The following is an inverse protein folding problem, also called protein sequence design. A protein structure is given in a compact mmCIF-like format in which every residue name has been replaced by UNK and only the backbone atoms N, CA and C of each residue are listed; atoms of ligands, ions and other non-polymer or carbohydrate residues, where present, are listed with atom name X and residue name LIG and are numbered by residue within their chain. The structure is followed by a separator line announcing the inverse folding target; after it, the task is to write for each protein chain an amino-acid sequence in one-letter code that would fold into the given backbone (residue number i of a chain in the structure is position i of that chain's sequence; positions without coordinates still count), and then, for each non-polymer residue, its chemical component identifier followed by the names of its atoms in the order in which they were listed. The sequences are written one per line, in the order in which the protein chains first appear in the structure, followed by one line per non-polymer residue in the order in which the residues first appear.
data_IF_441204312009
#
_entry.id   IF_441204312009
#
_cell.length_a   1.000
_cell.length_b   1.000
_cell.length_c   1.000
_cell.angle_alpha   90.00
_cell.angle_beta   90.00
_cell.angle_gamma   90.00
#
_symmetry.space_group_name_H-M   'P 1'
#
loop_
_entity.id
_entity.type
_entity.pdbx_description
1 polymer ?
#
# COMPACT_ATOMS: atom_id res chain seq x y z
N UNK A 1 26.13 -6.58 -18.29
CA UNK A 1 25.06 -7.56 -17.65
C UNK A 1 25.13 -7.46 -16.06
N UNK A 2 26.19 -7.91 -15.55
CA UNK A 2 25.97 -7.47 -14.11
C UNK A 2 26.28 -6.53 -13.21
N UNK A 3 27.13 -5.22 -13.91
CA UNK A 3 26.66 -3.87 -13.85
C UNK A 3 25.41 -3.70 -13.88
N UNK A 4 24.82 -3.71 -14.30
CA UNK A 4 23.28 -3.17 -14.58
C UNK A 4 22.22 -3.96 -13.69
N UNK A 5 22.47 -4.96 -13.18
CA UNK A 5 21.80 -6.08 -12.30
C UNK A 5 22.20 -5.52 -10.53
N UNK A 6 23.19 -4.91 -10.47
CA UNK A 6 23.78 -4.61 -9.56
C UNK A 6 23.87 -3.05 -9.45
N UNK A 7 23.26 -2.22 -10.40
CA UNK A 7 22.63 -0.90 -10.03
C UNK A 7 21.29 -1.06 -9.95
N UNK A 8 20.62 -1.76 -10.03
CA UNK A 8 18.97 -2.27 -10.05
C UNK A 8 19.02 -2.28 -8.50
N UNK A 9 19.96 -3.39 -7.90
CA UNK A 9 19.56 -3.78 -6.75
C UNK A 9 19.88 -2.68 -5.56
N UNK A 10 20.83 -1.55 -6.25
CA UNK A 10 21.58 -0.50 -5.01
C UNK A 10 20.43 0.20 -5.07
N UNK A 11 19.66 0.45 -6.08
CA UNK A 11 18.46 0.99 -6.18
C UNK A 11 17.11 1.06 -5.36
N UNK A 12 16.94 -0.58 -5.63
CA UNK A 12 15.80 -1.09 -4.71
C UNK A 12 16.49 -1.06 -3.19
N UNK A 13 17.49 -1.47 -2.71
CA UNK A 13 18.13 -1.46 -1.57
C UNK A 13 17.50 0.08 -0.75
N UNK A 14 18.00 0.75 -1.55
CA UNK A 14 18.23 2.51 -1.22
C UNK A 14 16.44 3.03 -0.89
N UNK A 15 15.62 3.21 -1.71
CA UNK A 15 14.43 2.65 -1.78
C UNK A 15 13.92 2.33 -0.81
N UNK A 16 13.98 0.89 -0.36
CA UNK A 16 13.78 -0.13 0.56
C UNK A 16 13.80 0.69 1.82
N UNK A 17 15.14 1.43 2.22
CA UNK A 17 15.97 2.25 3.36
C UNK A 17 14.84 3.61 3.44
N UNK A 18 15.16 4.06 2.03
CA UNK A 18 13.76 6.00 2.24
C UNK A 18 12.61 5.11 2.72
N UNK A 19 12.10 4.12 2.55
CA UNK A 19 10.30 3.77 2.47
C UNK A 19 10.64 3.35 4.05
N UNK A 20 11.88 2.62 4.82
CA UNK A 20 11.92 2.04 6.04
C UNK A 20 11.60 3.40 7.06
N UNK A 21 12.53 4.24 6.42
CA UNK A 21 12.48 5.86 6.97
C UNK A 21 11.16 6.58 7.77
N UNK A 22 10.86 6.63 6.43
CA UNK A 22 9.46 7.46 5.94
C UNK A 22 8.52 6.79 6.63
N UNK A 23 8.40 5.18 6.71
CA UNK A 23 7.45 4.75 7.34
C UNK A 23 7.78 4.66 9.13
N UNK A 24 8.75 4.82 9.67
CA UNK A 24 9.81 5.19 11.14
C UNK A 24 8.60 5.63 11.55
N UNK A 25 8.08 7.02 10.91
CA UNK A 25 7.56 8.66 11.15
C UNK A 25 6.06 8.20 11.28
N UNK A 26 5.29 7.07 11.37
CA UNK A 26 4.12 6.46 11.05
C UNK A 26 4.02 5.43 11.73
N UNK A 27 5.19 4.78 12.01
CA UNK A 27 4.66 3.30 12.50
C UNK A 27 4.21 3.47 13.70
N UNK A 28 4.35 4.10 14.28
CA UNK A 28 3.77 4.96 15.76
C UNK A 28 2.11 4.89 15.90
N UNK A 29 1.63 5.25 14.85
CA UNK A 29 0.09 5.15 14.69
C UNK A 29 -0.42 3.45 14.64
N UNK A 30 0.13 2.71 14.29
CA UNK A 30 -0.15 1.31 14.38
C UNK A 30 0.50 0.73 15.62
N UNK A 31 -0.64 0.38 16.65
CA UNK A 31 0.18 -0.15 17.90
C UNK A 31 0.24 -1.60 17.75
N UNK A 32 -0.58 -2.27 16.74
CA UNK A 32 -0.28 -4.18 16.26
C UNK A 32 0.38 -4.21 15.33
N UNK A 33 1.43 -4.98 15.45
CA UNK A 33 2.75 -5.46 14.43
C UNK A 33 2.65 -5.69 13.24
N UNK A 34 1.28 -6.81 13.36
CA UNK A 34 0.77 -6.92 12.17
C UNK A 34 0.28 -6.06 11.51
N UNK A 35 -0.57 -4.83 11.68
CA UNK A 35 -0.90 -3.98 11.02
C UNK A 35 0.37 -3.07 10.72
N UNK A 36 1.19 -2.66 11.23
CA UNK A 36 2.59 -1.56 10.58
C UNK A 36 3.26 -2.70 9.16
N UNK A 37 2.91 -3.92 9.24
CA UNK A 37 3.69 -4.92 8.43
C UNK A 37 2.69 -4.61 7.21
N UNK A 38 1.86 -4.74 7.35
CA UNK A 38 0.75 -4.51 6.60
C UNK A 38 0.64 -3.58 5.75
N UNK A 39 0.46 -2.11 6.76
CA UNK A 39 0.71 -0.72 6.65
C UNK A 39 1.61 -0.17 5.40
N UNK A 40 2.78 -1.34 5.56
CA UNK A 40 4.43 -1.08 4.82
C UNK A 40 4.21 -1.42 3.65
N UNK A 41 3.81 -2.97 3.66
CA UNK A 41 3.48 -3.84 2.52
C UNK A 41 2.38 -3.15 1.51
N UNK A 42 1.08 -2.53 1.67
CA UNK A 42 0.32 -1.62 1.17
C UNK A 42 1.18 -0.50 0.76
N UNK A 43 1.87 0.43 1.35
CA UNK A 43 2.98 1.39 0.67
C UNK A 43 3.55 1.03 -0.29
N UNK A 44 4.34 0.06 -0.13
CA UNK A 44 5.17 -0.79 -1.19
C UNK A 44 4.68 -0.99 -2.64
N UNK A 45 3.58 -1.72 -2.34
CA UNK A 45 2.42 -2.07 -3.22
C UNK A 45 2.03 -0.62 -4.13
N UNK A 46 1.44 0.12 -3.48
CA UNK A 46 1.08 1.46 -3.84
C UNK A 46 2.35 2.18 -4.91
N UNK A 47 3.37 1.94 -4.37
CA UNK A 47 4.69 2.94 -5.12
C UNK A 47 5.52 2.06 -6.22
N UNK A 48 4.68 0.41 -6.09
CA UNK A 48 5.44 -0.41 -7.29
C UNK A 48 4.90 -0.26 -8.71
N UNK A 49 5.01 -1.02 -9.19
CA UNK A 49 4.39 -1.06 -10.94
C UNK A 49 3.12 -2.34 -11.24
N UNK A 50 2.93 -2.34 -9.99
CA UNK A 50 1.24 -2.75 -10.03
C UNK A 50 0.42 -2.18 -11.31
N UNK A 51 0.00 -2.94 -11.93
CA UNK A 51 -1.31 -2.05 -13.23
C UNK A 51 -2.32 -1.78 -12.32
N UNK A 52 -2.76 -2.62 -11.34
CA UNK A 52 -3.74 -2.45 -10.71
C UNK A 52 -3.62 -2.29 -9.13
N UNK A 53 -3.65 -1.42 -8.00
CA UNK A 53 -3.76 -0.73 -7.52
C UNK A 53 -5.27 -0.78 -6.16
N UNK A 54 -5.48 -1.87 -6.37
CA UNK A 54 -7.07 -1.66 -5.39
C UNK A 54 -6.53 -2.76 -4.07
N UNK A 55 -7.65 -2.98 -3.14
CA UNK A 55 -7.71 -3.56 -2.07
C UNK A 55 -7.57 -5.21 -2.40
N UNK A 56 -7.78 -5.75 -3.30
CA UNK A 56 -6.87 -7.22 -3.54
C UNK A 56 -5.27 -7.41 -4.28
N UNK A 57 -5.16 -6.72 -5.12
CA UNK A 57 -3.79 -6.44 -5.57
C UNK A 57 -2.95 -6.25 -4.81
N UNK A 58 -3.24 -5.26 -3.85
CA UNK A 58 -2.69 -5.02 -2.50
C UNK A 58 -2.06 -5.78 -1.62
N UNK A 59 -3.45 -6.83 -1.05
CA UNK A 59 -2.96 -8.20 -0.12
C UNK A 59 -2.56 -8.97 -0.33
N UNK A 60 -2.41 -9.32 -2.29
CA UNK A 60 -1.92 -10.46 -3.16
C UNK A 60 -0.62 -9.76 -2.92
N UNK A 61 0.10 -8.28 -2.92
CA UNK A 61 1.22 -7.86 -2.76
C UNK A 61 2.05 -7.94 -1.32
N UNK A 62 1.07 -8.28 -0.54
CA UNK A 62 1.19 -8.46 1.16
C UNK A 62 1.30 -9.52 1.41
N UNK A 63 1.25 -10.17 0.95
CA UNK A 63 0.94 -11.99 0.98
C UNK A 63 0.21 -12.36 1.60
N UNK A 64 -1.31 -11.82 1.15
CA UNK A 64 -2.17 -11.85 2.01
C UNK A 64 -3.14 -12.77 1.24
N UNK A 65 -3.70 -14.06 2.27
CA UNK A 65 -4.75 -14.68 1.32
C UNK A 65 -6.05 -14.55 0.83
N UNK A 66 -6.87 -13.02 1.71
CA UNK A 66 -7.49 -12.41 1.41
C UNK A 66 -7.71 -10.81 1.74
N UNK A 67 -8.76 -10.12 0.69
CA UNK A 67 -8.51 -8.33 1.27
C UNK A 67 -8.86 -8.25 2.57
N UNK A 68 -9.24 -8.74 3.58
CA UNK A 68 -9.81 -8.83 4.87
C UNK A 68 -9.23 -7.76 5.18
N UNK A 69 -7.91 -8.04 5.77
CA UNK A 69 -6.49 -7.62 6.46
C UNK A 69 -6.61 -6.17 5.81
N UNK A 70 -6.37 -6.11 4.80
CA UNK A 70 -6.13 -4.12 3.65
C UNK A 70 -7.24 -3.70 4.12
N UNK A 71 -8.65 -4.28 3.72
CA UNK A 71 -9.86 -3.68 4.20
C UNK A 71 -9.78 -3.08 5.94
N UNK A 72 -9.45 -3.82 6.16
CA UNK A 72 -9.86 -3.32 7.80
C UNK A 72 -8.19 -2.22 7.86
N UNK A 73 -7.32 -2.45 7.03
CA UNK A 73 -6.38 -1.27 7.33
C UNK A 73 -7.30 -0.38 7.15
N UNK A 74 -7.51 0.10 5.79
CA UNK A 74 -8.42 0.93 5.47
C UNK A 74 -9.54 1.45 5.86
N UNK A 75 -10.10 0.85 6.73
CA UNK A 75 -11.45 1.29 7.21
C UNK A 75 -11.17 1.75 8.83
N UNK A 76 -9.66 1.49 9.00
CA UNK A 76 -9.30 1.84 10.07
C UNK A 76 -8.69 3.46 10.42
N UNK A 77 -7.55 3.31 9.40
CA UNK A 77 -7.39 4.83 8.90
C UNK A 77 -8.64 5.88 8.71
N UNK A 78 -8.86 6.64 9.54
CA UNK A 78 -9.72 7.80 9.12
C UNK A 78 -9.05 8.80 8.33
N UNK A 79 -9.29 8.22 6.77
CA UNK A 79 -8.64 9.19 5.86
C UNK A 79 -9.72 10.11 5.86
N UNK A 80 -8.76 11.40 6.24
CA UNK A 80 -9.22 13.14 6.11
C UNK A 80 -9.09 12.87 4.20
N UNK A 81 -10.11 12.87 3.42
CA UNK A 81 -9.84 12.75 2.00
C UNK A 81 -9.76 14.15 1.84
N UNK A 82 -10.63 14.86 2.50
CA UNK A 82 -11.15 16.32 2.28
C UNK A 82 -9.36 16.82 1.84
N UNK A 83 -8.86 16.39 3.00
CA UNK A 83 -7.38 17.20 3.14
C UNK A 83 -6.32 16.67 2.46
N UNK A 84 -6.77 15.66 1.47
CA UNK A 84 -5.12 15.06 0.35
C UNK A 84 -5.61 15.12 -1.46
N UNK A 85 -7.14 15.16 -1.27
CA UNK A 85 -7.67 15.55 -2.88
C UNK A 85 -8.28 16.56 -2.91
N UNK A 86 -8.44 17.80 -3.28
CA UNK A 86 -9.47 18.60 -4.24
C UNK A 86 -10.33 17.89 -4.99
N UNK A 87 -11.96 17.75 -5.05
CA UNK A 87 -12.60 17.27 -5.56
C UNK A 87 -13.42 16.25 -5.60
N UNK A 88 -14.53 16.14 -5.19
CA UNK A 88 -14.94 14.17 -4.98
C UNK A 88 -14.99 13.54 -5.88
N UNK A 89 -14.67 12.39 -5.59
CA UNK A 89 -14.98 11.25 -6.87
C UNK A 89 -16.47 10.15 -6.48
N UNK A 90 -16.91 10.26 -7.54
CA UNK A 90 -18.42 9.42 -7.42
C UNK A 90 -18.81 8.55 -6.52
N UNK A 91 -19.82 7.51 -5.96
CA UNK A 91 -20.38 7.09 -4.82
C UNK A 91 -19.78 5.56 -5.44
N UNK A 92 -18.86 5.46 -4.44
CA UNK A 92 -17.57 4.37 -3.84
C UNK A 92 -18.41 2.76 -4.17
N UNK A 93 -19.85 2.63 -3.89
CA UNK A 93 -20.65 1.37 -3.97
C UNK A 93 -21.21 0.80 -5.34
N UNK A 94 -20.49 1.89 -6.67
CA UNK A 94 -20.37 1.30 -7.80
C UNK A 94 -19.36 0.63 -8.33
N UNK A 95 -18.38 0.94 -7.89
CA UNK A 95 -16.65 0.55 -7.91
C UNK A 95 -16.59 -0.85 -7.62
N UNK A 96 -17.46 -1.59 -6.58
CA UNK A 96 -17.59 -2.66 -5.92
C UNK A 96 -18.22 -3.70 -6.57
N UNK A 97 -19.10 -3.61 -7.18
CA UNK A 97 -20.25 -4.35 -7.93
C UNK A 97 -18.98 -5.03 -9.30
N UNK A 98 -18.41 -4.32 -9.49
CA UNK A 98 -17.83 -4.55 -11.17
C UNK A 98 -16.38 -4.90 -10.67
N UNK A 99 -15.68 -5.63 -9.64
CA UNK A 99 -14.52 -5.96 -8.93
C UNK A 99 -15.16 -7.41 -8.47
N UNK A 100 -16.13 -8.00 -8.60
CA UNK A 100 -16.60 -9.56 -7.83
C UNK A 100 -17.49 -10.10 -9.09
N UNK A 101 -16.84 -9.94 -10.37
CA UNK A 101 -17.24 -10.83 -11.62
C UNK A 101 -15.98 -10.81 -12.83
#
# INVERSE_FOLDING_TARGET
MAAMARLEHLGATRFKAGLDDAFALVAGRFRRREVRLRARACIEGLLSGLERKNGWSLAEYAGEHTPDGMQRLFNAAKWDVDGVRGNPLKPWRRFYAAMAS
#
